data_IF_471690477690
#
_entry.id   IF_471690477690
#
_cell.length_a   1.000
_cell.length_b   1.000
_cell.length_c   1.000
_cell.angle_alpha   90.00
_cell.angle_beta   90.00
_cell.angle_gamma   90.00
#
_symmetry.space_group_name_H-M   'P 1'
#
loop_
_entity.id
_entity.type
_entity.pdbx_description
1 polymer ?
#
# COMPACT_ATOMS: atom_id res chain seq x y z
N UNK A 1 -5.41 19.28 31.24
CA UNK A 1 -6.58 18.04 31.38
C UNK A 1 -5.54 16.99 30.10
N UNK A 2 -5.47 16.15 30.43
CA UNK A 2 -5.41 15.12 29.67
C UNK A 2 -6.47 14.89 28.41
N UNK A 3 -6.12 15.33 26.86
CA UNK A 3 -7.01 14.64 26.37
C UNK A 3 -7.00 13.37 25.98
N UNK A 4 -8.17 12.55 26.45
CA UNK A 4 -8.51 10.97 25.98
C UNK A 4 -8.08 11.46 24.24
N UNK A 5 -7.32 10.84 23.90
CA UNK A 5 -6.85 10.52 22.38
C UNK A 5 -8.06 9.51 22.12
N UNK A 6 -8.71 9.96 21.35
CA UNK A 6 -9.14 8.30 20.60
C UNK A 6 -8.88 7.36 19.95
N UNK A 7 -9.14 6.23 20.08
CA UNK A 7 -8.19 5.09 19.56
C UNK A 7 -9.13 4.50 18.71
N UNK A 8 -8.52 4.17 17.23
CA UNK A 8 -9.63 3.74 16.33
C UNK A 8 -8.60 2.83 15.42
N UNK A 9 -9.26 1.41 15.78
CA UNK A 9 -8.37 0.63 14.91
C UNK A 9 -9.36 0.11 13.35
N UNK A 10 -8.36 -0.46 12.73
CA UNK A 10 -8.86 -1.31 11.21
C UNK A 10 -9.91 -2.33 11.30
N UNK A 11 -10.91 -2.65 11.19
CA UNK A 11 -11.65 -4.03 10.98
C UNK A 11 -10.81 -5.31 10.97
N UNK A 12 -10.61 -6.39 11.67
CA UNK A 12 -9.54 -7.30 12.12
C UNK A 12 -8.27 -7.44 12.84
N UNK A 13 -7.83 -6.13 12.91
CA UNK A 13 -6.46 -5.45 13.64
C UNK A 13 -6.38 -6.31 14.78
N UNK A 14 -7.17 -6.84 15.67
CA UNK A 14 -6.96 -7.90 16.62
C UNK A 14 -7.14 -9.51 16.65
N UNK A 15 -7.51 -9.59 15.26
CA UNK A 15 -6.76 -10.80 14.68
C UNK A 15 -5.68 -11.59 13.92
N UNK A 16 -4.57 -10.06 14.31
CA UNK A 16 -3.57 -10.89 13.77
C UNK A 16 -2.79 -10.98 14.95
N UNK A 17 -2.10 -12.39 14.33
CA UNK A 17 -1.32 -13.18 14.98
C UNK A 17 0.12 -13.85 13.94
N UNK A 18 1.08 -12.95 14.23
CA UNK A 18 2.18 -13.74 13.61
C UNK A 18 2.59 -15.13 13.31
N UNK A 19 2.51 -15.84 12.37
CA UNK A 19 2.91 -16.99 12.29
C UNK A 19 4.31 -17.60 11.88
N UNK A 20 5.24 -16.66 12.18
CA UNK A 20 6.06 -16.97 12.82
C UNK A 20 7.29 -17.77 11.63
N UNK A 21 8.04 -19.27 12.03
CA UNK A 21 8.14 -19.78 10.94
C UNK A 21 7.54 -20.49 9.82
N UNK A 22 6.00 -20.06 10.04
CA UNK A 22 5.57 -20.84 8.87
C UNK A 22 4.99 -19.94 7.83
N UNK A 23 5.58 -18.69 8.17
CA UNK A 23 4.80 -17.25 7.52
C UNK A 23 6.00 -17.61 5.94
N UNK A 24 5.59 -18.06 4.57
CA UNK A 24 6.14 -18.41 2.99
C UNK A 24 6.67 -16.91 3.22
N UNK A 25 7.01 -15.74 3.40
CA UNK A 25 7.26 -14.65 3.40
C UNK A 25 7.75 -13.69 4.74
N UNK A 26 9.01 -14.19 4.50
CA UNK A 26 9.69 -13.59 5.83
C UNK A 26 10.32 -12.06 5.92
N UNK A 27 9.20 -11.24 6.69
CA UNK A 27 9.15 -9.68 6.52
C UNK A 27 10.35 -8.65 6.33
N UNK A 28 11.12 -9.06 6.72
CA UNK A 28 12.95 -8.24 6.47
C UNK A 28 13.72 -8.92 5.00
N UNK A 29 12.72 -9.82 4.25
CA UNK A 29 13.67 -9.65 2.77
C UNK A 29 13.21 -8.96 1.98
N UNK A 30 13.87 -8.41 0.77
CA UNK A 30 13.56 -7.24 0.03
C UNK A 30 13.24 -5.99 0.62
N UNK A 31 13.59 -5.79 1.74
CA UNK A 31 12.85 -4.45 2.86
C UNK A 31 14.47 -4.28 3.31
N UNK A 32 14.69 -2.85 3.52
CA UNK A 32 16.01 -1.77 3.67
C UNK A 32 15.34 -2.04 5.27
N UNK A 33 15.83 -2.43 6.23
CA UNK A 33 15.10 -2.28 7.77
C UNK A 33 15.43 -1.19 8.13
N UNK A 34 15.04 -0.26 8.89
CA UNK A 34 15.97 0.60 9.64
C UNK A 34 15.72 0.38 10.87
N UNK A 35 16.71 0.91 11.64
CA UNK A 35 17.09 0.92 12.88
C UNK A 35 17.08 1.88 13.71
N UNK A 36 16.37 2.35 14.64
CA UNK A 36 16.14 4.03 15.08
C UNK A 36 16.95 3.78 16.25
N UNK A 37 17.34 4.96 16.51
CA UNK A 37 18.57 5.29 17.55
C UNK A 37 18.72 4.57 18.75
N UNK A 38 17.73 4.59 19.14
CA UNK A 38 17.25 3.96 20.84
C UNK A 38 17.89 2.66 20.85
N UNK A 39 17.42 1.65 19.48
CA UNK A 39 17.70 0.69 19.90
C UNK A 39 18.83 0.39 18.95
N UNK A 40 19.73 1.19 18.38
CA UNK A 40 21.21 1.38 17.98
C UNK A 40 21.82 1.67 19.07
N UNK A 41 21.13 2.63 19.89
CA UNK A 41 22.38 2.80 21.47
C UNK A 41 22.02 1.74 22.07
N UNK A 42 20.99 0.58 22.55
CA UNK A 42 20.77 -0.50 23.30
C UNK A 42 21.87 -1.26 23.12
N UNK A 43 22.09 -1.34 21.40
CA UNK A 43 22.92 -2.56 21.02
C UNK A 43 24.11 -1.84 21.39
N UNK A 44 24.29 -0.99 21.15
CA UNK A 44 25.81 -0.90 21.36
C UNK A 44 25.99 -0.97 23.01
N UNK A 45 25.66 -0.87 24.09
CA UNK A 45 25.41 -0.79 25.57
C UNK A 45 25.53 -2.03 25.79
N UNK A 46 24.88 -2.85 24.54
CA UNK A 46 25.20 -4.85 24.84
C UNK A 46 26.40 -5.03 25.53
N UNK A 47 26.60 -5.54 27.02
CA UNK A 47 28.13 -5.67 26.90
C UNK A 47 28.66 -7.07 26.46
N UNK A 48 27.59 -8.28 26.08
CA UNK A 48 27.90 -9.50 25.73
C UNK A 48 27.73 -9.48 24.32
N UNK A 49 26.72 -9.39 23.85
CA UNK A 49 26.42 -9.35 22.55
C UNK A 49 26.40 -7.80 21.38
N UNK A 50 26.76 -6.77 21.75
CA UNK A 50 27.05 -5.64 20.84
C UNK A 50 27.53 -5.94 19.29
N UNK A 51 28.92 -6.64 19.70
CA UNK A 51 29.69 -7.29 18.69
C UNK A 51 28.95 -7.82 17.70
N UNK A 52 28.15 -8.82 18.06
CA UNK A 52 27.11 -9.61 17.25
C UNK A 52 25.92 -8.95 16.29
N UNK A 53 25.23 -8.00 17.65
CA UNK A 53 24.44 -7.18 16.69
C UNK A 53 25.10 -5.95 15.87
N UNK A 54 25.97 -5.58 16.42
CA UNK A 54 26.51 -4.39 15.65
C UNK A 54 27.06 -4.94 14.07
N UNK A 55 27.40 -5.69 14.62
CA UNK A 55 28.14 -6.74 12.95
C UNK A 55 27.16 -6.55 11.78
N UNK A 56 25.70 -6.91 12.56
CA UNK A 56 24.65 -7.05 11.09
C UNK A 56 23.98 -5.42 11.02
N UNK A 57 24.53 -4.40 10.99
CA UNK A 57 24.08 -3.01 11.25
C UNK A 57 24.98 -1.96 9.99
N UNK A 58 24.64 -1.74 9.12
CA UNK A 58 25.42 -0.95 8.09
C UNK A 58 24.52 0.61 8.28
N UNK A 59 25.69 1.75 8.26
CA UNK A 59 25.60 2.97 8.69
C UNK A 59 25.77 3.85 7.42
N UNK A 60 24.51 4.66 7.12
CA UNK A 60 24.51 5.90 6.20
C UNK A 60 24.00 7.27 6.41
N UNK A 61 24.93 7.99 5.87
CA UNK A 61 25.12 9.63 6.56
C UNK A 61 23.89 10.38 5.08
N UNK A 62 23.01 10.67 5.57
CA UNK A 62 21.96 11.17 5.37
C UNK A 62 21.48 12.87 5.92
N UNK A 63 21.50 13.49 4.60
CA UNK A 63 21.44 15.06 5.34
C UNK A 63 22.40 15.40 6.62
N UNK A 64 23.38 15.02 6.55
CA UNK A 64 24.16 15.27 7.93
C UNK A 64 24.11 14.81 9.13
N UNK A 65 22.98 13.43 8.87
CA UNK A 65 22.61 12.68 10.07
C UNK A 65 22.69 11.05 10.03
N UNK A 66 23.22 10.29 10.30
CA UNK A 66 23.26 9.11 10.90
C UNK A 66 21.98 8.25 10.79
N UNK A 67 21.96 7.45 9.93
CA UNK A 67 21.29 6.48 9.86
C UNK A 67 21.53 4.92 9.83
N UNK A 68 20.90 3.78 10.75
CA UNK A 68 21.89 2.62 10.67
C UNK A 68 20.54 1.99 10.01
N UNK A 69 20.50 0.95 9.68
CA UNK A 69 19.93 -0.12 8.77
C UNK A 69 20.17 -1.64 9.00
N UNK A 70 19.51 -2.57 9.04
CA UNK A 70 20.20 -3.92 9.14
C UNK A 70 20.88 -4.39 7.69
N UNK A 71 22.37 -4.60 7.95
CA UNK A 71 23.32 -5.14 6.80
C UNK A 71 22.70 -6.51 6.54
N UNK A 72 21.81 -6.07 4.95
CA UNK A 72 22.05 -6.99 4.27
C UNK A 72 22.25 -6.71 2.95
N UNK A 73 23.52 -7.50 2.27
CA UNK A 73 23.79 -7.49 0.49
C UNK A 73 22.21 -7.44 0.09
N UNK A 74 22.60 -6.54 -0.96
CA UNK A 74 21.31 -7.02 -2.30
C UNK A 74 21.44 -7.89 -2.23
N UNK A 75 19.55 -8.84 -2.32
CA UNK A 75 18.74 -10.19 -2.15
C UNK A 75 19.56 -11.10 -1.48
N UNK A 76 19.90 -10.78 -0.12
CA UNK A 76 20.51 -11.29 1.07
C UNK A 76 20.05 -11.29 2.01
N UNK A 77 19.25 -12.73 3.41
CA UNK A 77 18.68 -12.85 4.17
C UNK A 77 19.02 -11.91 5.36
N UNK A 78 18.34 -11.26 6.20
CA UNK A 78 18.47 -10.78 7.62
C UNK A 78 19.35 -11.50 8.22
N UNK A 79 20.79 -11.16 8.92
CA UNK A 79 21.67 -11.69 9.45
C UNK A 79 21.44 -12.59 10.95
N UNK A 80 20.07 -11.44 11.27
CA UNK A 80 20.02 -12.15 12.24
C UNK A 80 18.26 -13.47 12.32
N UNK A 81 18.68 -13.90 11.19
CA UNK A 81 17.62 -14.94 11.13
C UNK A 81 18.31 -16.06 11.26
N UNK A 82 18.18 -17.64 12.03
CA UNK A 82 18.62 -18.63 11.79
C UNK A 82 17.97 -19.20 10.63
N UNK A 83 18.32 -20.71 10.71
CA UNK A 83 17.95 -21.66 9.27
C UNK A 83 16.41 -22.02 9.47
N UNK A 84 15.89 -21.77 10.37
CA UNK A 84 14.29 -21.57 10.50
C UNK A 84 13.51 -20.64 10.09
N UNK A 85 13.86 -19.43 10.10
CA UNK A 85 13.71 -18.40 9.42
C UNK A 85 12.83 -17.62 10.67
N UNK A 86 13.81 -17.86 12.02
CA UNK A 86 13.28 -17.33 13.20
C UNK A 86 13.92 -16.21 13.54
N UNK A 87 14.10 -15.22 14.11
CA UNK A 87 14.90 -14.00 14.98
C UNK A 87 15.93 -14.17 15.94
N UNK A 88 17.28 -14.58 15.66
CA UNK A 88 17.76 -14.67 16.97
C UNK A 88 18.11 -13.31 17.63
N UNK A 89 17.79 -12.32 17.42
CA UNK A 89 17.72 -11.54 18.39
C UNK A 89 16.02 -12.03 19.32
N UNK A 90 15.40 -11.91 18.76
CA UNK A 90 14.10 -12.20 19.61
C UNK A 90 14.43 -13.26 20.72
N UNK A 91 14.81 -14.77 20.08
CA UNK A 91 15.19 -15.65 20.76
C UNK A 91 15.90 -15.75 21.59
N UNK A 92 17.03 -14.55 21.48
CA UNK A 92 18.45 -14.35 22.43
C UNK A 92 18.10 -13.82 23.28
N UNK A 93 17.05 -12.16 23.13
CA UNK A 93 17.10 -10.60 24.16
C UNK A 93 15.69 -10.65 23.95
N UNK A 94 14.58 -11.28 23.19
CA UNK A 94 13.32 -10.51 23.51
C UNK A 94 12.78 -9.84 22.38
N UNK A 95 11.80 -9.42 22.12
CA UNK A 95 11.22 -8.81 21.37
C UNK A 95 11.55 -7.11 21.46
N UNK A 96 11.50 -6.73 22.87
CA UNK A 96 12.36 -5.80 23.09
C UNK A 96 13.17 -5.06 22.64
N UNK A 97 14.34 -6.05 22.21
CA UNK A 97 15.38 -6.04 21.35
C UNK A 97 15.71 -5.43 19.88
N UNK A 98 13.80 -5.55 19.79
CA UNK A 98 13.70 -5.45 17.89
C UNK A 98 13.41 -4.02 17.91
N UNK A 99 13.97 -3.53 16.77
CA UNK A 99 13.99 -2.14 15.90
C UNK A 99 12.39 -1.56 16.09
N UNK A 100 12.04 -0.20 16.35
CA UNK A 100 10.45 -0.02 16.28
C UNK A 100 9.82 -0.73 14.98
N UNK A 101 10.31 -0.68 13.33
CA UNK A 101 9.94 -1.50 12.53
C UNK A 101 10.11 -2.67 12.51
N UNK A 102 10.70 -3.38 13.29
CA UNK A 102 10.18 -5.12 13.11
C UNK A 102 10.13 -5.42 14.24
N UNK A 103 9.19 -4.36 15.87
CA UNK A 103 8.04 -4.28 16.62
C UNK A 103 6.98 -4.51 15.88
N UNK A 104 6.55 -3.51 15.09
CA UNK A 104 5.31 -2.52 15.20
C UNK A 104 4.64 -4.05 14.10
N UNK A 105 6.17 -4.12 12.82
CA UNK A 105 4.93 -4.65 11.71
C UNK A 105 4.60 -5.75 11.88
N UNK A 106 3.11 -6.44 11.16
CA UNK A 106 2.32 -5.53 9.73
C UNK A 106 1.62 -3.88 10.64
N UNK A 107 1.90 -3.73 12.24
CA UNK A 107 0.80 -3.06 12.50
C UNK A 107 1.40 -1.61 12.22
N UNK A 108 0.59 -0.23 11.91
CA UNK A 108 1.12 0.84 11.73
C UNK A 108 -0.08 1.70 12.40
N UNK A 109 0.56 3.08 13.00
CA UNK A 109 -0.05 3.73 13.91
C UNK A 109 0.43 5.31 13.07
N UNK A 110 -0.85 5.52 13.06
CA UNK A 110 -1.06 6.97 12.69
C UNK A 110 -1.75 7.77 13.63
N UNK A 111 -0.48 8.77 14.18
CA UNK A 111 -1.11 10.17 15.58
C UNK A 111 -1.51 11.36 14.53
N UNK A 112 -2.57 11.55 14.60
CA UNK A 112 -3.14 13.13 14.27
C UNK A 112 -3.58 14.03 16.07
N UNK A 113 -3.86 14.84 15.82
CA UNK A 113 -4.01 16.18 17.05
C UNK A 113 -5.33 14.98 18.21
N UNK A 114 -5.92 14.62 17.30
CA UNK A 114 -7.56 14.53 17.86
C UNK A 114 -7.85 12.97 17.79
N UNK A 115 -7.02 12.09 17.32
CA UNK A 115 -6.99 10.35 17.37
C UNK A 115 -5.79 10.01 17.00
N UNK A 116 -6.25 8.44 17.54
CA UNK A 116 -4.49 7.63 16.94
C UNK A 116 -5.21 6.77 16.27
N UNK A 117 -4.77 6.31 14.94
CA UNK A 117 -5.54 5.32 14.52
C UNK A 117 -4.34 3.99 13.75
N UNK A 118 -5.02 2.65 14.01
CA UNK A 118 -4.30 1.67 14.11
C UNK A 118 -4.57 1.00 12.92
N UNK A 119 -3.58 0.45 11.73
CA UNK A 119 -4.05 0.41 10.62
C UNK A 119 -3.29 -1.46 10.31
N UNK A 120 -3.38 -1.79 9.46
CA UNK A 120 -2.21 -3.43 9.01
C UNK A 120 -2.02 -2.99 7.62
N UNK A 121 -0.36 -3.58 7.71
CA UNK A 121 -0.27 -3.37 6.33
C UNK A 121 -0.44 -4.94 5.83
N UNK A 122 -0.79 -4.30 4.15
CA UNK A 122 -0.97 -5.57 3.18
C UNK A 122 0.01 -6.53 2.88
N UNK A 123 1.52 -5.80 2.99
CA UNK A 123 3.09 -6.84 3.41
C UNK A 123 2.74 -7.93 3.69
N UNK A 124 2.43 -8.26 4.87
CA UNK A 124 2.27 -9.20 5.49
C UNK A 124 1.07 -10.18 5.19
N UNK A 125 1.36 -11.74 4.64
CA UNK A 125 0.09 -12.62 4.27
C UNK A 125 -1.00 -12.71 5.03
N UNK A 126 -0.28 -12.80 6.58
CA UNK A 126 -1.68 -13.16 7.71
C UNK A 126 -2.37 -11.91 7.35
N UNK A 127 -2.30 -10.85 7.33
CA UNK A 127 -2.89 -9.37 6.89
C UNK A 127 -4.26 -9.67 5.89
N UNK A 128 -3.70 -10.32 4.90
CA UNK A 128 -4.24 -10.28 3.52
C UNK A 128 -5.13 -11.68 4.23
N UNK A 129 -5.06 -12.51 4.67
CA UNK A 129 -6.05 -13.59 4.89
C UNK A 129 -7.33 -13.19 6.02
N UNK A 130 -6.82 -11.99 6.64
CA UNK A 130 -7.80 -11.58 7.45
C UNK A 130 -8.73 -10.75 6.86
N UNK A 131 -8.23 -9.64 6.14
CA UNK A 131 -8.29 -8.44 5.17
C UNK A 131 -9.97 -9.79 4.20
N UNK A 132 -9.56 -11.20 3.55
CA UNK A 132 -10.23 -11.81 2.83
C UNK A 132 -11.55 -12.54 3.66
N UNK A 133 -11.56 -12.66 4.95
CA UNK A 133 -12.60 -13.21 5.73
C UNK A 133 -13.24 -12.14 6.13
N UNK A 134 -13.08 -11.04 6.09
CA UNK A 134 -13.51 -10.12 6.05
C UNK A 134 -15.09 -9.81 5.83
N UNK A 135 -16.29 -10.23 5.99
CA UNK A 135 -17.56 -9.89 5.03
C UNK A 135 -17.49 -8.56 4.23
N UNK A 136 -17.72 -7.80 5.26
CA UNK A 136 -18.24 -6.29 5.12
C UNK A 136 -17.41 -5.34 4.90
N UNK A 137 -17.55 -4.26 4.63
CA UNK A 137 -16.62 -2.88 4.26
C UNK A 137 -15.71 -2.98 5.82
N UNK A 138 -14.16 -2.51 5.11
CA UNK A 138 -13.32 -2.22 6.10
C UNK A 138 -13.42 -0.78 6.68
N UNK A 139 -13.10 -0.51 8.27
CA UNK A 139 -13.62 1.09 8.83
C UNK A 139 -12.74 1.18 9.62
N UNK A 140 -12.80 2.17 10.22
CA UNK A 140 -12.02 2.67 11.81
C UNK A 140 -12.63 1.79 12.91
N UNK A 141 -12.90 1.15 13.74
CA UNK A 141 -13.51 0.45 14.81
C UNK A 141 -13.01 1.19 16.08
N UNK A 142 -13.85 2.05 16.72
CA UNK A 142 -13.16 2.73 18.07
C UNK A 142 -12.68 1.23 19.20
N UNK A 143 -11.74 1.51 19.71
CA UNK A 143 -10.86 0.47 20.47
C UNK A 143 -12.14 0.02 21.79
N UNK A 144 -12.71 -0.20 21.74
CA UNK A 144 -13.84 -0.74 22.69
C UNK A 144 -14.16 -0.61 24.04
N UNK A 145 -14.80 0.67 24.38
CA UNK A 145 -14.63 1.46 26.17
C UNK A 145 -16.13 0.58 26.04
N UNK A 146 -16.38 -0.77 26.75
CA UNK A 146 -17.62 -0.87 26.98
C UNK A 146 -19.14 -0.08 26.99
N UNK A 147 -18.83 0.38 25.60
CA UNK A 147 -20.85 1.21 25.29
C UNK A 147 -20.74 0.67 24.16
N UNK A 148 -20.88 -0.31 23.92
CA UNK A 148 -22.22 -0.95 22.83
C UNK A 148 -23.58 0.03 22.15
N UNK A 149 -23.64 0.99 22.82
CA UNK A 149 -24.85 2.17 22.37
C UNK A 149 -24.47 3.03 21.55
N UNK A 150 -23.07 3.24 21.03
CA UNK A 150 -22.51 4.27 20.06
C UNK A 150 -22.88 3.69 18.80
N UNK A 151 -23.94 2.78 18.23
CA UNK A 151 -23.75 2.16 16.84
C UNK A 151 -24.28 2.11 16.03
N UNK A 152 -25.13 3.60 16.26
CA UNK A 152 -26.50 4.18 14.76
C UNK A 152 -26.24 5.67 15.47
N UNK A 153 -26.00 6.16 14.03
CA UNK A 153 -25.78 7.79 14.05
C UNK A 153 -24.69 8.49 14.83
N UNK A 154 -23.81 8.55 13.92
CA UNK A 154 -23.08 9.97 13.92
C UNK A 154 -24.03 10.71 12.97
N UNK A 155 -25.41 10.78 13.55
CA UNK A 155 -26.00 12.07 13.24
C UNK A 155 -25.43 13.30 13.68
N UNK A 156 -24.41 13.95 13.24
CA UNK A 156 -24.88 15.44 13.22
C UNK A 156 -25.17 16.57 14.46
N UNK A 157 -24.93 16.04 15.80
CA UNK A 157 -25.63 16.62 17.14
C UNK A 157 -24.53 17.14 17.73
N UNK A 158 -23.57 16.74 17.63
CA UNK A 158 -22.21 17.32 18.05
C UNK A 158 -21.50 18.98 17.82
N UNK A 159 -21.97 19.65 17.62
CA UNK A 159 -21.86 20.50 17.02
C UNK A 159 -20.72 21.56 17.77
N UNK A 160 -19.48 20.72 18.56
CA UNK A 160 -18.55 20.92 19.85
C UNK A 160 -17.51 19.99 19.42
N UNK A 161 -16.76 19.15 18.84
CA UNK A 161 -16.00 18.42 18.54
C UNK A 161 -15.06 19.58 17.31
N UNK A 162 -13.79 19.73 18.05
CA UNK A 162 -13.10 20.14 16.96
C UNK A 162 -12.87 19.76 15.64
N UNK A 163 -12.56 21.03 15.02
CA UNK A 163 -12.46 21.01 12.78
C UNK A 163 -11.95 19.91 12.86
N UNK A 164 -12.59 18.70 12.04
CA UNK A 164 -11.55 17.84 11.98
C UNK A 164 -10.53 18.10 10.91
N UNK A 165 -9.52 17.51 10.70
CA UNK A 165 -8.51 18.00 10.27
C UNK A 165 -8.58 17.83 8.34
N UNK A 166 -8.73 18.74 7.90
CA UNK A 166 -8.62 18.59 6.30
C UNK A 166 -8.15 17.40 5.28
N UNK A 167 -7.40 16.92 5.76
CA UNK A 167 -6.72 15.11 4.72
C UNK A 167 -7.63 14.50 5.82
N UNK A 168 -7.92 14.09 6.64
CA UNK A 168 -8.58 13.59 7.45
C UNK A 168 -9.74 13.61 5.90
N UNK A 169 -10.88 14.52 5.74
CA UNK A 169 -11.64 14.97 5.17
C UNK A 169 -11.94 14.22 3.83
N UNK A 170 -10.44 14.52 3.09
CA UNK A 170 -10.25 14.39 1.64
C UNK A 170 -9.50 12.54 2.09
N UNK A 171 -9.48 11.69 2.90
CA UNK A 171 -9.18 10.68 2.78
C UNK A 171 -10.16 10.05 3.35
N UNK A 172 -11.44 10.65 3.47
CA UNK A 172 -12.78 10.06 3.92
C UNK A 172 -13.49 10.16 2.51
N UNK A 173 -13.35 10.91 1.84
CA UNK A 173 -13.83 11.16 0.35
C UNK A 173 -13.24 9.94 -0.70
N UNK A 174 -11.89 9.84 -0.61
CA UNK A 174 -11.07 8.99 -1.32
C UNK A 174 -12.19 7.16 -1.12
N UNK A 175 -11.79 6.99 0.45
CA UNK A 175 -12.60 5.66 0.93
C UNK A 175 -14.43 5.81 0.72
N UNK A 176 -14.75 6.81 0.22
CA UNK A 176 -16.02 6.62 -0.18
C UNK A 176 -16.33 6.54 -1.52
N UNK A 177 -15.32 7.20 -2.54
CA UNK A 177 -14.99 6.74 -4.21
C UNK A 177 -14.98 5.31 -3.96
N UNK A 178 -13.91 4.67 -3.47
CA UNK A 178 -13.03 3.35 -3.87
C UNK A 178 -14.21 2.45 -3.16
N UNK A 179 -14.86 2.73 -2.12
CA UNK A 179 -15.89 2.02 -1.52
C UNK A 179 -17.43 1.51 -2.36
N UNK A 180 -17.75 3.10 -3.28
CA UNK A 180 -18.88 2.95 -4.42
C UNK A 180 -19.30 1.78 -5.29
N UNK A 181 -19.90 1.09 -4.99
CA UNK A 181 -20.36 -0.33 -5.77
C UNK A 181 -20.72 0.01 -7.37
N UNK A 182 -21.23 1.34 -7.77
CA UNK A 182 -21.93 1.93 -8.86
C UNK A 182 -20.73 1.68 -9.92
N UNK A 183 -19.65 1.75 -9.88
CA UNK A 183 -18.26 1.89 -10.55
C UNK A 183 -17.31 0.58 -10.61
N UNK A 184 -16.90 0.52 -11.59
CA UNK A 184 -15.49 -0.47 -11.84
C UNK A 184 -14.89 -0.25 -10.33
N UNK A 185 -13.92 -0.89 -9.96
CA UNK A 185 -12.64 -0.58 -9.02
C UNK A 185 -11.64 0.54 -10.00
N UNK A 186 -11.17 0.33 -11.11
CA UNK A 186 -10.07 0.61 -12.08
C UNK A 186 -11.00 2.43 -12.26
N UNK A 187 -12.10 2.54 -12.66
CA UNK A 187 -13.01 4.16 -12.63
C UNK A 187 -13.18 4.67 -11.12
N UNK A 188 -13.26 3.68 -9.94
CA UNK A 188 -13.01 4.23 -8.81
C UNK A 188 -11.72 5.09 -8.12
N UNK A 189 -10.32 4.48 -8.60
CA UNK A 189 -9.21 4.61 -8.53
C UNK A 189 -9.14 5.78 -9.23
N UNK A 190 -9.46 6.04 -10.37
CA UNK A 190 -8.99 7.31 -11.08
C UNK A 190 -10.08 8.44 -11.04
N UNK A 191 -11.69 8.23 -10.50
CA UNK A 191 -11.91 9.15 -10.22
C UNK A 191 -11.37 9.97 -8.78
N UNK A 192 -11.01 9.24 -7.92
CA UNK A 192 -10.30 9.56 -6.56
C UNK A 192 -9.06 10.51 -6.92
N UNK A 193 -8.27 9.80 -8.29
CA UNK A 193 -6.58 10.55 -8.41
C UNK A 193 -7.78 11.67 -8.68
N UNK A 194 -8.58 11.78 -9.94
CA UNK A 194 -8.57 12.98 -10.38
C UNK A 194 -9.27 13.99 -9.32
N UNK A 195 -10.02 13.82 -8.22
CA UNK A 195 -10.28 14.08 -7.41
C UNK A 195 -8.86 15.08 -6.22
N UNK A 196 -8.13 14.21 -6.28
CA UNK A 196 -6.99 14.62 -5.73
C UNK A 196 -5.97 15.84 -6.77
N UNK A 197 -5.87 15.70 -8.24
CA UNK A 197 -5.58 16.25 -8.65
C UNK A 197 -6.20 17.95 -8.77
N UNK A 198 -7.03 17.66 -8.94
CA UNK A 198 -8.33 18.77 -9.05
C UNK A 198 -8.14 19.99 -7.41
N UNK A 199 -7.88 19.13 -6.44
CA UNK A 199 -7.83 20.13 -5.38
C UNK A 199 -5.94 20.50 -5.52
N UNK A 200 -5.33 19.78 -5.58
CA UNK A 200 -3.85 20.47 -5.73
C UNK A 200 -3.54 21.42 -7.55
N UNK A 201 -4.39 21.46 -8.45
CA UNK A 201 -4.38 22.28 -9.54
C UNK A 201 -4.99 23.30 -9.11
N UNK A 202 -5.93 24.15 -8.30
CA UNK A 202 -6.63 24.77 -8.17
C UNK A 202 -6.26 26.00 -7.30
N UNK A 203 -5.62 26.69 -7.83
CA UNK A 203 -4.75 27.48 -6.52
C UNK A 203 -5.88 28.88 -5.77
N UNK A 204 -7.03 28.36 -5.74
CA UNK A 204 -8.23 28.61 -4.81
C UNK A 204 -9.05 28.00 -3.84
N UNK A 205 -7.98 27.06 -3.26
CA UNK A 205 -8.25 26.20 -1.79
C UNK A 205 -7.01 27.22 -0.66
N UNK A 206 -7.78 28.59 -0.86
CA UNK A 206 -7.10 29.40 0.60
C UNK A 206 -7.87 29.23 2.02
N UNK A 207 -9.38 28.62 1.84
CA UNK A 207 -10.14 28.64 2.52
C UNK A 207 -11.12 27.34 3.06
N UNK A 208 -11.06 26.41 4.31
CA UNK A 208 -11.71 24.82 4.16
C UNK A 208 -13.29 25.26 3.22
N UNK A 209 -13.83 26.14 3.52
CA UNK A 209 -15.18 26.23 2.37
C UNK A 209 -15.20 25.84 1.34
N UNK A 210 -13.99 26.38 0.42
CA UNK A 210 -13.70 25.92 -1.14
C UNK A 210 -13.54 24.17 -1.03
N UNK A 211 -12.35 23.66 -0.64
CA UNK A 211 -12.67 22.27 -0.35
C UNK A 211 -13.66 21.59 -0.07
N UNK A 212 -14.71 21.89 0.73
CA UNK A 212 -15.57 21.30 0.85
C UNK A 212 -17.00 21.06 0.00
N UNK A 213 -16.88 22.29 -0.88
CA UNK A 213 -17.62 22.51 -2.27
C UNK A 213 -16.90 21.49 -3.18
N UNK A 214 -15.17 21.33 -3.33
CA UNK A 214 -15.18 20.25 -4.41
C UNK A 214 -15.10 19.06 -3.44
N UNK A 215 -15.17 18.44 -2.46
CA UNK A 215 -15.14 17.48 -2.20
C UNK A 215 -16.99 16.83 -2.06
N UNK A 216 -17.98 17.75 -2.11
CA UNK A 216 -19.12 18.00 -2.66
C UNK A 216 -19.42 17.49 -4.00
N UNK A 217 -18.70 17.98 -4.71
CA UNK A 217 -18.84 17.55 -6.11
C UNK A 217 -18.58 16.32 -6.42
N UNK A 218 -17.49 15.40 -5.70
CA UNK A 218 -17.48 14.11 -6.04
C UNK A 218 -17.76 13.19 -5.07
N UNK A 219 -19.13 13.86 -4.07
CA UNK A 219 -20.13 13.22 -3.53
C UNK A 219 -21.52 12.43 -4.20
N UNK A 220 -21.70 13.39 -5.64
CA UNK A 220 -22.83 13.32 -6.17
C UNK A 220 -22.45 11.79 -7.46
N UNK A 221 -23.31 11.22 -8.06
CA UNK A 221 -23.03 10.16 -8.61
C UNK A 221 -23.16 9.98 -10.01
N UNK A 222 -23.89 11.49 -10.48
CA UNK A 222 -24.13 12.20 -11.62
C UNK A 222 -22.68 12.28 -12.19
N UNK A 223 -21.98 13.48 -11.33
CA UNK A 223 -20.86 13.95 -11.35
C UNK A 223 -19.58 13.14 -11.70
N UNK A 224 -19.73 11.89 -10.61
CA UNK A 224 -18.76 10.64 -10.48
C UNK A 224 -19.35 10.17 -12.33
N UNK A 225 -20.02 9.40 -12.98
CA UNK A 225 -20.25 9.50 -14.31
C UNK A 225 -20.05 10.38 -15.39
N UNK A 226 -20.15 11.07 -15.17
CA UNK A 226 -19.28 12.42 -16.28
C UNK A 226 -18.09 12.19 -16.11
N UNK A 227 -17.34 12.76 -14.74
CA UNK A 227 -15.85 11.85 -14.82
C UNK A 227 -15.67 11.04 -15.39
N UNK A 228 -15.99 9.51 -14.87
CA UNK A 228 -15.83 8.15 -15.55
C UNK A 228 -15.54 8.47 -17.30
N UNK A 229 -16.91 8.93 -17.33
CA UNK A 229 -17.16 9.34 -19.24
C UNK A 229 -16.33 9.60 -19.18
N UNK A 230 -15.70 10.97 -19.00
CA UNK A 230 -14.61 11.28 -19.86
C UNK A 230 -13.06 10.62 -20.24
N UNK A 231 -12.87 9.87 -19.08
CA UNK A 231 -11.66 9.10 -19.26
C UNK A 231 -12.08 7.40 -20.32
N UNK A 232 -13.57 7.08 -19.98
CA UNK A 232 -13.65 5.90 -20.88
C UNK A 232 -13.76 6.17 -22.26
N UNK A 233 -13.96 7.54 -22.98
CA UNK A 233 -14.02 7.52 -23.94
C UNK A 233 -12.44 7.92 -24.59
N UNK A 234 -11.50 8.08 -24.04
CA UNK A 234 -10.40 7.90 -24.37
C UNK A 234 -9.93 6.85 -25.10
N UNK A 235 -9.64 7.12 -26.64
CA UNK A 235 -9.14 6.12 -27.36
C UNK A 235 -7.83 5.41 -26.97
N UNK A 236 -7.43 4.60 -26.61
CA UNK A 236 -6.18 3.93 -25.88
C UNK A 236 -6.38 2.60 -27.05
N UNK A 237 -5.02 2.70 -27.65
CA UNK A 237 -4.27 1.65 -28.02
C UNK A 237 -4.06 0.52 -26.62
N UNK A 238 -4.81 -0.53 -27.02
CA UNK A 238 -4.64 -1.57 -26.02
C UNK A 238 -3.27 -2.24 -26.24
N UNK A 239 -2.52 -2.30 -27.32
CA UNK A 239 -1.24 -3.31 -27.21
C UNK A 239 -0.42 -2.20 -26.64
N UNK A 240 0.04 -0.98 -27.28
CA UNK A 240 0.27 -0.28 -26.46
C UNK A 240 0.50 0.08 -24.85
N UNK A 241 -0.65 0.40 -24.34
CA UNK A 241 -0.88 0.37 -22.94
C UNK A 241 -0.59 -1.17 -21.99
N UNK A 242 -0.70 -1.87 -23.11
CA UNK A 242 0.00 -3.17 -22.13
C UNK A 242 1.64 -3.31 -23.09
N UNK A 243 1.84 -3.11 -23.75
CA UNK A 243 3.32 -2.91 -23.94
C UNK A 243 3.99 -1.55 -22.71
N UNK A 244 2.99 -0.66 -22.30
CA UNK A 244 3.75 0.47 -21.21
C UNK A 244 3.80 -0.53 -20.09
N UNK A 245 2.40 -0.71 -19.62
CA UNK A 245 2.36 -1.84 -18.40
C UNK A 245 3.24 -2.70 -18.39
N UNK A 246 4.07 -3.80 -19.10
CA UNK A 246 4.83 -4.38 -18.89
C UNK A 246 6.32 -4.27 -18.76
N UNK A 247 6.21 -2.66 -19.32
CA UNK A 247 7.68 -2.46 -19.31
C UNK A 247 7.98 -1.76 -17.85
N UNK A 248 6.64 -1.08 -17.37
CA UNK A 248 6.87 -0.46 -16.28
C UNK A 248 7.18 -1.72 -14.99
N UNK A 249 6.42 -3.04 -14.94
CA UNK A 249 6.24 -4.18 -14.49
C UNK A 249 8.06 -4.79 -14.31
N UNK A 250 8.34 -4.84 -16.03
CA UNK A 250 9.57 -5.45 -15.84
C UNK A 250 11.01 -4.67 -14.99
N UNK A 251 10.90 -3.15 -15.19
CA UNK A 251 11.32 -2.23 -14.61
C UNK A 251 11.25 -2.64 -12.87
N UNK A 252 10.12 -2.17 -12.16
CA UNK A 252 9.79 -2.30 -11.15
C UNK A 252 9.75 -3.84 -10.03
N UNK A 253 10.35 -4.76 -11.04
CA UNK A 253 10.91 -6.11 -10.38
C UNK A 253 11.88 -6.12 -10.52
N UNK A 254 12.59 -5.65 -11.06
CA UNK A 254 14.29 -5.45 -11.67
C UNK A 254 15.11 -5.95 -10.54
N UNK A 255 15.35 -5.37 -9.51
CA UNK A 255 15.49 -5.04 -7.98
C UNK A 255 15.36 -6.09 -7.48
N UNK A 256 14.51 -6.66 -7.62
CA UNK A 256 13.31 -7.56 -6.35
C UNK A 256 13.25 -9.02 -7.04
N UNK A 257 13.64 -9.30 -8.41
CA UNK A 257 13.31 -10.96 -9.51
C UNK A 257 14.09 -12.02 -8.37
N UNK A 258 15.34 -10.98 -7.84
CA UNK A 258 16.60 -12.23 -7.73
C UNK A 258 16.40 -12.72 -5.87
N UNK A 259 16.00 -11.64 -5.06
CA UNK A 259 14.86 -11.72 -3.74
C UNK A 259 14.93 -13.40 -3.72
N UNK A 260 15.60 -13.77 -2.67
CA UNK A 260 15.79 -15.07 -2.05
C UNK A 260 13.61 -15.50 -2.13
N UNK A 261 13.14 -14.88 -1.21
CA UNK A 261 11.48 -15.25 -1.16
C UNK A 261 10.81 -14.84 -2.12
N UNK A 262 11.39 -13.63 -3.20
CA UNK A 262 10.51 -13.03 -4.28
C UNK A 262 10.92 -14.03 -5.80
N UNK A 263 12.10 -14.61 -5.84
CA UNK A 263 12.36 -15.03 -7.04
C UNK A 263 11.62 -16.27 -7.32
N UNK A 264 10.85 -16.73 -6.31
CA UNK A 264 10.07 -18.30 -6.58
C UNK A 264 8.72 -17.84 -7.16
N UNK A 265 8.18 -16.73 -6.85
CA UNK A 265 6.91 -15.97 -7.65
C UNK A 265 7.37 -15.40 -9.00
N UNK A 266 8.40 -14.17 -8.73
CA UNK A 266 8.90 -13.40 -9.74
C UNK A 266 9.51 -13.82 -11.03
N UNK A 267 10.16 -15.40 -11.09
CA UNK A 267 10.83 -15.40 -11.90
C UNK A 267 9.87 -15.99 -13.07
N UNK A 268 9.19 -16.70 -13.28
CA UNK A 268 8.32 -17.40 -14.08
C UNK A 268 7.83 -16.08 -14.67
N UNK A 269 6.94 -15.08 -14.14
CA UNK A 269 6.15 -14.02 -15.17
C UNK A 269 7.56 -13.11 -15.76
N UNK A 270 8.52 -12.28 -14.74
CA UNK A 270 9.07 -11.56 -15.35
C UNK A 270 10.05 -12.51 -16.61
N UNK A 271 10.35 -13.51 -16.75
CA UNK A 271 10.86 -14.37 -17.74
C UNK A 271 9.75 -14.22 -18.93
N UNK A 272 8.66 -14.34 -18.63
CA UNK A 272 7.49 -14.18 -19.64
C UNK A 272 7.62 -13.07 -20.41
N UNK A 273 7.19 -12.47 -19.44
CA UNK A 273 7.15 -10.60 -19.50
C UNK A 273 8.14 -9.77 -20.68
N UNK A 274 9.62 -10.33 -20.43
CA UNK A 274 10.43 -10.15 -21.21
C UNK A 274 10.75 -10.77 -22.69
N UNK A 275 10.06 -11.77 -22.96
CA UNK A 275 9.77 -12.80 -23.67
C UNK A 275 8.41 -12.52 -24.76
N UNK A 276 7.12 -11.67 -24.14
CA UNK A 276 5.98 -11.84 -24.38
C UNK A 276 5.74 -11.14 -25.29
N UNK A 277 5.06 -11.67 -26.82
CA UNK A 277 4.10 -11.21 -27.84
C UNK A 277 2.83 -10.53 -27.05
N UNK A 278 3.10 -9.00 -26.77
CA UNK A 278 1.95 -8.16 -26.43
C UNK A 278 1.04 -8.15 -27.30
N UNK A 279 1.12 -8.20 -28.73
CA UNK A 279 -0.27 -8.41 -29.73
C UNK A 279 -0.91 -9.75 -29.63
N UNK A 280 0.17 -10.36 -28.99
CA UNK A 280 -1.21 -12.24 -28.80
C UNK A 280 -1.63 -12.23 -27.41
N UNK A 281 -1.08 -11.53 -26.20
CA UNK A 281 -1.50 -11.41 -24.97
C UNK A 281 -2.74 -10.32 -25.10
N UNK A 282 -2.81 -9.32 -25.75
CA UNK A 282 -4.16 -8.25 -25.79
C UNK A 282 -5.11 -9.09 -26.15
N UNK A 283 -5.57 -10.20 -26.40
CA UNK A 283 -6.43 -10.78 -27.30
C UNK A 283 -7.16 -11.83 -25.79
N UNK A 284 -6.50 -11.81 -25.04
CA UNK A 284 -7.05 -12.52 -23.85
C UNK A 284 -7.11 -11.51 -22.53
N UNK A 285 -6.64 -10.36 -22.57
CA UNK A 285 -7.27 -9.40 -21.76
C UNK A 285 -8.37 -9.08 -20.98
N UNK A 286 -9.63 -9.58 -22.53
CA UNK A 286 -10.95 -9.23 -22.00
C UNK A 286 -11.59 -10.30 -21.36
N UNK A 287 -11.28 -11.40 -21.61
CA UNK A 287 -11.59 -12.61 -20.87
C UNK A 287 -10.73 -12.64 -20.06
N UNK A 288 -9.82 -12.22 -20.00
CA UNK A 288 -8.86 -12.27 -18.19
C UNK A 288 -9.71 -11.26 -17.15
N UNK A 289 -9.99 -10.07 -17.48
CA UNK A 289 -10.78 -9.09 -16.64
C UNK A 289 -12.04 -9.35 -16.19
N UNK A 290 -12.76 -10.43 -17.03
CA UNK A 290 -14.34 -10.39 -16.49
C UNK A 290 -13.92 -12.02 -15.61
N UNK A 291 -12.43 -12.46 -15.64
CA UNK A 291 -12.52 -13.39 -14.52
C UNK A 291 -11.84 -12.81 -13.52
N UNK A 292 -10.70 -11.74 -13.17
CA UNK A 292 -10.63 -11.04 -12.61
C UNK A 292 -11.07 -10.38 -11.26
N UNK A 293 -12.11 -10.09 -11.85
CA UNK A 293 -13.13 -9.33 -11.17
C UNK A 293 -14.09 -9.70 -9.86
N UNK A 294 -13.82 -11.04 -9.50
CA UNK A 294 -14.01 -12.01 -8.67
C UNK A 294 -13.29 -11.44 -7.13
N UNK A 295 -11.61 -10.85 -7.66
CA UNK A 295 -10.67 -10.58 -6.60
C UNK A 295 -11.35 -8.94 -6.11
N UNK A 296 -12.01 -8.32 -6.81
CA UNK A 296 -12.28 -6.58 -6.76
C UNK A 296 -12.62 -6.27 -5.10
N UNK A 297 -13.32 -8.01 -4.82
CA UNK A 297 -13.82 -7.60 -2.65
C UNK A 297 -12.39 -7.06 -2.34
N UNK A 298 -11.63 -7.77 -2.13
CA UNK A 298 -10.28 -8.39 -1.64
C UNK A 298 -9.34 -7.30 -2.28
N UNK A 299 -9.07 -7.10 -3.07
CA UNK A 299 -8.19 -5.83 -3.87
C UNK A 299 -9.06 -4.16 -3.01
N UNK A 300 -10.48 -4.40 -3.28
CA UNK A 300 -10.84 -2.69 -2.05
C UNK A 300 -10.86 -2.72 -1.27
N UNK A 301 -10.80 -3.67 -0.43
CA UNK A 301 -9.98 -3.63 1.23
C UNK A 301 -8.62 -3.44 1.43
N UNK A 302 -7.95 -4.25 0.74
CA UNK A 302 -6.70 -3.96 0.48
C UNK A 302 -6.58 -2.65 0.29
N UNK A 303 -6.91 -1.97 -0.48
CA UNK A 303 -6.59 -0.33 -0.73
C UNK A 303 -7.43 0.23 0.45
N UNK A 304 -8.17 -0.12 0.62
CA UNK A 304 -9.14 0.96 1.55
C UNK A 304 -7.80 0.89 3.12
N UNK A 305 -7.62 -0.42 3.35
CA UNK A 305 -6.31 -0.42 4.54
C UNK A 305 -5.46 0.35 3.98
N UNK A 306 -4.66 0.62 2.84
CA UNK A 306 -3.44 1.52 2.53
C UNK A 306 -3.56 2.36 2.60
N UNK A 307 -4.62 3.58 1.94
CA UNK A 307 -5.33 4.69 2.04
C UNK A 307 -5.66 5.30 3.63
N UNK A 308 -6.01 4.30 4.31
CA UNK A 308 -5.86 4.31 5.96
C UNK A 308 -4.36 4.38 6.46
N UNK A 309 -3.36 3.42 6.01
CA UNK A 309 -2.58 3.85 6.37
C UNK A 309 -1.51 4.85 5.84
N UNK A 310 -1.46 5.13 4.32
CA UNK A 310 -0.86 6.06 3.63
C UNK A 310 -1.31 7.35 3.21
N UNK A 311 -2.18 7.43 3.36
CA UNK A 311 -3.06 8.97 2.48
C UNK A 311 -3.10 9.89 4.28
N UNK A 312 -1.60 10.13 4.47
CA UNK A 312 -2.01 10.76 6.10
C UNK A 312 -1.68 12.24 6.03
N UNK A 313 -0.88 12.74 5.11
CA UNK A 313 0.34 14.03 5.45
C UNK A 313 -1.17 15.15 4.92
N UNK A 314 -1.26 16.23 5.22
CA UNK A 314 -1.53 17.44 5.80
C UNK A 314 -1.25 18.41 3.90
N UNK A 315 -0.26 17.76 3.46
CA UNK A 315 0.71 18.24 2.36
C UNK A 315 0.02 17.63 1.27
N UNK A 316 -0.91 18.52 -0.01
CA UNK A 316 -1.61 17.58 -0.74
C UNK A 316 -0.71 16.78 -2.30
N UNK A 317 0.78 17.25 -2.57
CA UNK A 317 1.23 16.32 -3.02
C UNK A 317 1.85 15.20 -2.44
N UNK A 318 2.19 15.10 -1.17
CA UNK A 318 2.62 13.79 -0.73
C UNK A 318 1.50 13.22 -0.04
N UNK A 319 0.18 13.69 -0.20
CA UNK A 319 -1.15 12.68 -0.52
C UNK A 319 -1.96 11.93 -1.92
N UNK A 320 -1.53 12.75 -3.31
CA UNK A 320 -1.72 12.27 -4.27
C UNK A 320 -0.41 11.29 -4.58
N UNK A 321 0.66 11.39 -4.24
CA UNK A 321 1.52 10.47 -4.49
C UNK A 321 1.44 9.14 -3.05
N UNK A 322 0.75 9.19 -1.73
CA UNK A 322 0.51 8.28 -1.56
C UNK A 322 -0.38 7.54 -2.34
N UNK A 323 -1.57 8.09 -2.63
CA UNK A 323 -2.69 7.73 -3.64
C UNK A 323 -2.20 7.03 -5.08
N UNK A 324 -1.44 7.24 -5.59
CA UNK A 324 -0.35 6.94 -6.37
C UNK A 324 -0.01 5.81 -6.70
N UNK A 325 0.55 5.66 -5.34
CA UNK A 325 1.34 4.15 -5.27
C UNK A 325 0.97 3.32 -4.97
N UNK A 326 -0.28 3.59 -4.20
CA UNK A 326 -1.83 2.61 -4.02
C UNK A 326 -2.34 1.89 -5.43
N UNK A 327 -2.42 3.14 -6.32
CA UNK A 327 -2.73 2.65 -7.80
C UNK A 327 -2.07 1.71 -8.34
N UNK A 328 -0.69 2.09 -8.36
CA UNK A 328 0.22 1.21 -9.26
C UNK A 328 0.96 -0.23 -8.30
N UNK A 329 0.84 -0.36 -7.06
CA UNK A 329 0.27 -1.57 -6.42
C UNK A 329 -0.99 -2.22 -7.40
N UNK A 330 -2.01 -1.57 -7.29
CA UNK A 330 -2.99 -2.70 -7.63
C UNK A 330 -2.83 -2.84 -9.71
N UNK A 331 -2.37 -1.87 -10.23
CA UNK A 331 -2.28 -2.20 -11.41
C UNK A 331 -1.25 -3.18 -12.07
N UNK A 332 -0.07 -3.35 -11.06
CA UNK A 332 1.02 -3.94 -11.21
C UNK A 332 0.64 -5.92 -10.54
N UNK A 333 -0.12 -5.78 -9.76
CA UNK A 333 -0.90 -6.95 -8.85
C UNK A 333 -1.88 -7.41 -10.31
N UNK A 334 -2.55 -6.52 -10.91
CA UNK A 334 -3.18 -6.80 -11.78
C UNK A 334 -2.80 -7.44 -13.10
N UNK A 335 -1.49 -6.83 -13.16
CA UNK A 335 -0.75 -7.73 -14.66
C UNK A 335 -0.22 -8.78 -14.29
N UNK A 336 0.74 -8.97 -13.47
CA UNK A 336 1.46 -10.10 -12.35
C UNK A 336 0.25 -11.17 -12.74
N UNK A 337 -0.35 -11.02 -12.31
CA UNK A 337 -1.90 -11.94 -12.47
C UNK A 337 -2.50 -12.39 -13.71
N UNK A 338 -2.31 -11.36 -14.50
CA UNK A 338 -2.26 -11.45 -15.94
C UNK A 338 -1.65 -12.51 -16.73
N UNK A 339 -0.42 -12.31 -16.55
CA UNK A 339 1.21 -13.19 -16.83
C UNK A 339 0.94 -14.10 -16.61
N UNK A 340 0.62 -14.80 -15.14
CA UNK A 340 0.46 -15.69 -14.62
C UNK A 340 -0.99 -16.71 -14.90
N UNK A 341 -1.60 -15.68 -15.42
CA UNK A 341 -2.82 -16.04 -16.20
C UNK A 341 -2.82 -17.06 -17.48
N UNK A 342 -1.69 -16.19 -18.15
CA UNK A 342 -1.44 -16.62 -19.59
C UNK A 342 -0.30 -17.94 -19.58
N UNK A 343 0.35 -17.74 -18.42
CA UNK A 343 1.30 -18.79 -18.19
C UNK A 343 0.75 -20.48 -18.17
N UNK A 344 -0.33 -20.65 -17.09
CA UNK A 344 -1.55 -21.21 -16.61
C UNK A 344 -2.09 -21.85 -16.68
N UNK A 345 -2.87 -21.77 -18.41
CA UNK A 345 -4.12 -22.37 -18.68
C UNK A 345 -4.99 -21.50 -18.60
N UNK A 346 -4.98 -20.68 -18.58
CA UNK A 346 -6.05 -19.35 -18.38
C UNK A 346 -6.82 -19.62 -17.01
N UNK A 347 -6.07 -20.13 -15.81
CA UNK A 347 -6.38 -20.03 -14.21
C UNK A 347 -6.55 -18.89 -13.25
N UNK A 348 -7.15 -18.14 -12.52
CA UNK A 348 -6.88 -17.59 -11.71
C UNK A 348 -6.89 -18.32 -10.33
N UNK A 349 -5.99 -18.82 -9.40
CA UNK A 349 -5.52 -18.94 -7.98
C UNK A 349 -5.61 -18.23 -7.25
N UNK A 350 -6.70 -18.09 -6.08
CA UNK A 350 -6.97 -17.14 -5.19
C UNK A 350 -5.70 -17.01 -4.33
N UNK A 351 -4.53 -18.41 -4.06
CA UNK A 351 -3.21 -17.88 -2.96
C UNK A 351 -2.50 -17.60 -3.98
N UNK A 352 -2.62 -17.22 -5.84
CA UNK A 352 -1.16 -16.99 -6.20
C UNK A 352 -1.76 -14.93 -6.36
N UNK A 353 -2.59 -14.82 -6.60
CA UNK A 353 -3.78 -13.32 -6.28
C UNK A 353 -2.99 -12.69 -4.80
N UNK A 354 -3.13 -13.06 -3.88
CA UNK A 354 -2.78 -12.86 -2.49
C UNK A 354 -1.45 -12.59 -2.09
N UNK A 355 -0.26 -13.59 -2.97
CA UNK A 355 0.74 -13.40 -2.82
C UNK A 355 1.32 -12.27 -3.70
N UNK A 356 0.42 -11.54 -5.05
CA UNK A 356 0.50 -10.71 -5.41
C UNK A 356 0.54 -9.46 -5.02
N UNK A 357 -0.27 -9.24 -4.13
CA UNK A 357 -0.61 -8.44 -3.48
C UNK A 357 0.18 -8.15 -2.36
N UNK A 358 1.05 -9.62 -1.61
CA UNK A 358 1.96 -9.29 -0.66
C UNK A 358 3.16 -8.82 -1.53
N UNK A 359 3.77 -9.55 -2.43
CA UNK A 359 4.70 -8.76 -3.30
C UNK A 359 4.74 -7.25 -3.45
N UNK A 360 3.77 -6.70 -4.33
CA UNK A 360 4.11 -5.12 -4.45
C UNK A 360 3.73 -4.49 -3.84
N UNK A 361 3.30 -4.87 -2.42
CA UNK A 361 3.30 -4.17 -0.99
C UNK A 361 4.28 -3.91 -0.54
N UNK A 362 5.52 -5.22 -1.26
CA UNK A 362 6.83 -4.79 -0.68
C UNK A 362 7.42 -4.25 -1.03
N UNK A 363 7.17 -4.33 -3.02
CA UNK A 363 8.07 -3.59 -3.98
C UNK A 363 7.86 -2.02 -3.78
N UNK A 364 6.42 -1.65 -3.96
CA UNK A 364 6.55 -0.84 -3.84
C UNK A 364 6.08 -0.09 -2.60
N UNK A 365 4.94 -0.57 -1.23
CA UNK A 365 4.83 0.33 -0.44
C UNK A 365 5.74 0.84 0.53
N UNK A 366 6.79 -1.16 0.71
CA UNK A 366 8.02 -0.70 1.69
C UNK A 366 9.33 -0.02 1.21
N UNK A 367 9.07 0.13 -0.09
CA UNK A 367 10.25 1.00 -0.68
C UNK A 367 9.42 2.38 -1.35
N UNK A 368 8.96 2.44 -0.95
CA UNK A 368 8.08 3.65 -1.56
C UNK A 368 8.89 4.85 -2.17
N UNK A 369 10.22 5.28 -1.21
CA UNK A 369 11.22 6.58 -1.91
C UNK A 369 11.91 6.05 -2.86
N UNK A 370 12.32 5.34 -3.02
CA UNK A 370 12.90 4.62 -4.22
C UNK A 370 12.07 4.02 -5.38
N UNK A 371 10.59 4.14 -5.30
CA UNK A 371 9.84 4.06 -6.33
C UNK A 371 9.33 5.48 -6.77
N UNK A 372 9.55 6.69 -5.66
CA UNK A 372 9.31 7.47 -6.61
C UNK A 372 9.99 8.73 -6.93
N UNK A 373 11.77 7.66 -6.21
CA UNK A 373 12.92 8.53 -7.41
C UNK A 373 13.00 7.92 -8.87
N UNK A 374 12.20 6.42 -8.84
CA UNK A 374 12.45 5.79 -10.18
C UNK A 374 11.29 6.75 -10.73
N UNK A 375 10.29 7.15 -10.40
CA UNK A 375 9.19 7.89 -11.46
C UNK A 375 9.66 9.32 -11.41
N UNK A 376 10.46 10.50 -10.42
CA UNK A 376 11.00 11.62 -10.80
C UNK A 376 12.11 11.41 -11.97
N UNK A 377 12.69 9.96 -11.90
CA UNK A 377 14.01 10.17 -12.86
C UNK A 377 13.45 9.99 -14.56
N UNK A 378 11.95 9.08 -14.52
CA UNK A 378 11.54 8.37 -15.73
C UNK A 378 10.67 9.80 -16.14
N UNK A 379 9.96 10.47 -15.12
CA UNK A 379 8.66 11.36 -15.96
C UNK A 379 8.82 12.74 -15.42
N UNK A 380 10.12 13.32 -14.90
CA UNK A 380 10.77 14.09 -14.50
C UNK A 380 9.82 15.11 -13.37
N UNK A 381 8.83 14.36 -12.98
CA UNK A 381 7.83 15.05 -11.97
C UNK A 381 7.28 13.06 -11.07
N UNK A 382 6.80 13.43 -10.16
CA UNK A 382 7.14 12.35 -8.84
C UNK A 382 4.90 11.93 -9.69
N UNK A 383 4.62 12.99 -9.31
CA UNK A 383 3.08 12.82 -10.02
C UNK A 383 2.85 12.54 -10.79
N UNK A 384 2.47 11.55 -11.48
CA UNK A 384 1.79 11.09 -12.71
C UNK A 384 0.97 11.95 -13.47
N UNK A 385 0.71 12.17 -14.59
CA UNK A 385 -0.29 12.65 -15.36
C UNK A 385 -1.01 12.07 -15.44
N UNK A 386 -2.43 12.47 -15.88
CA UNK A 386 -3.98 11.73 -15.76
C UNK A 386 -4.34 10.83 -16.95
N UNK A 387 -3.48 11.35 -17.61
CA UNK A 387 -3.55 11.00 -19.05
C UNK A 387 -2.30 9.16 -19.28
N UNK A 388 -1.42 9.70 -18.66
CA UNK A 388 -0.59 8.37 -18.17
C UNK A 388 -1.04 7.37 -17.35
N UNK A 389 -1.63 7.68 -16.41
CA UNK A 389 -2.69 6.42 -15.62
C UNK A 389 -3.72 5.99 -16.07
N UNK A 390 -4.59 6.74 -17.18
CA UNK A 390 -5.14 5.86 -17.77
C UNK A 390 -5.15 5.21 -18.64
N UNK A 391 -3.89 6.03 -19.39
CA UNK A 391 -3.50 4.34 -20.66
C UNK A 391 -2.94 3.24 -19.91
N UNK A 392 -2.40 3.13 -19.04
CA UNK A 392 -1.82 1.73 -17.64
C UNK A 392 -3.05 1.46 -17.10
N UNK A 393 -3.74 2.27 -17.26
CA UNK A 393 -5.17 1.08 -16.08
C UNK A 393 -5.97 0.71 -17.04
N UNK A 394 -5.24 0.71 -18.92
CA UNK A 394 -6.34 -0.45 -19.69
C UNK A 394 -7.61 -0.88 -19.67
N UNK A 395 -8.42 0.13 -19.74
CA UNK A 395 -10.04 -0.01 -19.82
C UNK A 395 -10.85 -1.06 -20.26
#
# INVERSE_FOLDING_TARGET
MNKEINMLKISGYNDFKCTANKCKFTCCEGWDINIDKDTYERWEKNEKDSNYLLNGVKTKECNGKEEYFINKETFEKCPFLDCEGLCNIVKSHGEVYLSKTCHSFPRIKNDFEIKSEFSLSCACPEVIEILDKIEEKILMEPEDRNNKEGLLEIKSENKNQGEELLELKIRESLINIVSEEEFSLDERLLIGFDMLLNILEDESYTSEEILLEELEKYSDNEYRKEVAYVYNEIELNRVDSLLEINSLFLDMVENYREVSNLKCILEDISNFAEGANIESLSEEWKEYKKNFKEFNKLLEKCIVSKIYSNCISDDMEDMILSFQLIILEYLLVRYAVFLNYCINDEKIKNEEVKDYIVIFSRIIGNNAEAVLEFLSDGFEDPILEMGYLCFITLF
#
